data_IF_286550885775
#
_entry.id   IF_286550885775
#
_cell.length_a   1.000
_cell.length_b   1.000
_cell.length_c   1.000
_cell.angle_alpha   90.00
_cell.angle_beta   90.00
_cell.angle_gamma   90.00
#
_symmetry.space_group_name_H-M   'P 1'
#
loop_
_entity.id
_entity.type
_entity.pdbx_description
1 polymer ?
#
# COMPACT_ATOMS: atom_id res chain seq x y z
N UNK A 1 19.64 -70.07 18.79
CA UNK A 1 18.80 -69.52 17.57
C UNK A 1 18.39 -68.51 18.47
N UNK A 2 18.51 -67.51 19.12
CA UNK A 2 18.61 -66.29 20.29
C UNK A 2 19.07 -65.05 19.42
N UNK A 3 20.46 -64.98 18.98
CA UNK A 3 20.88 -63.81 18.16
C UNK A 3 20.44 -63.10 17.43
N UNK A 4 19.44 -63.51 16.32
CA UNK A 4 19.45 -62.52 15.42
C UNK A 4 17.32 -62.03 15.91
N UNK A 5 17.13 -62.34 16.71
CA UNK A 5 15.73 -61.94 17.21
C UNK A 5 15.95 -60.26 17.98
N UNK A 6 17.48 -60.35 18.81
CA UNK A 6 17.56 -59.45 19.82
C UNK A 6 18.46 -58.22 18.59
N UNK A 7 18.83 -58.52 17.71
CA UNK A 7 19.37 -57.95 16.69
C UNK A 7 18.10 -57.07 16.13
N UNK A 8 17.25 -57.24 15.22
CA UNK A 8 16.24 -57.11 14.95
C UNK A 8 15.38 -56.52 15.81
N UNK A 9 14.91 -57.28 16.89
CA UNK A 9 14.65 -55.80 18.14
C UNK A 9 15.30 -54.76 18.48
N UNK A 10 17.01 -54.84 18.70
CA UNK A 10 17.16 -53.71 18.86
C UNK A 10 17.19 -52.47 17.88
N UNK A 11 17.42 -53.07 16.04
CA UNK A 11 16.96 -52.21 15.22
C UNK A 11 15.83 -51.35 14.96
N UNK A 12 15.00 -52.47 15.52
CA UNK A 12 13.35 -51.68 15.23
C UNK A 12 13.06 -50.84 16.16
N UNK A 13 13.87 -50.93 17.36
CA UNK A 13 13.78 -49.82 18.48
C UNK A 13 14.48 -48.33 18.34
N UNK A 14 15.88 -48.81 17.70
CA UNK A 14 16.97 -47.76 17.22
C UNK A 14 15.96 -46.91 16.04
N UNK A 15 14.77 -47.46 15.48
CA UNK A 15 14.57 -46.90 13.73
C UNK A 15 13.38 -46.13 14.73
N UNK A 16 12.30 -46.96 15.48
CA UNK A 16 11.31 -46.15 16.42
C UNK A 16 11.24 -45.03 16.92
N UNK A 17 13.07 -45.04 18.01
CA UNK A 17 12.98 -43.71 18.60
C UNK A 17 13.68 -42.49 17.64
N UNK A 18 14.79 -43.22 16.44
CA UNK A 18 15.09 -42.09 15.74
C UNK A 18 13.72 -41.88 14.67
N UNK A 19 12.94 -42.30 14.52
CA UNK A 19 11.65 -41.70 13.77
C UNK A 19 11.36 -40.94 14.36
N UNK A 20 10.59 -41.27 16.06
CA UNK A 20 9.83 -40.05 17.05
C UNK A 20 10.66 -39.24 16.82
N UNK A 21 12.08 -39.08 17.14
CA UNK A 21 12.69 -38.12 17.58
C UNK A 21 12.80 -36.86 15.75
N UNK A 22 12.62 -37.39 15.15
CA UNK A 22 12.26 -36.80 13.68
C UNK A 22 11.21 -35.76 13.55
N UNK A 23 10.12 -36.72 13.51
CA UNK A 23 8.47 -36.11 13.79
C UNK A 23 8.49 -34.79 15.01
N UNK A 24 9.01 -34.80 16.51
CA UNK A 24 9.12 -34.39 17.25
C UNK A 24 9.63 -32.88 16.65
N UNK A 25 11.09 -33.10 15.85
CA UNK A 25 11.47 -31.65 14.84
C UNK A 25 10.77 -30.89 14.58
N UNK A 26 10.32 -31.71 13.31
CA UNK A 26 9.49 -31.08 12.56
C UNK A 26 8.37 -30.42 12.88
N UNK A 27 7.56 -31.29 13.61
CA UNK A 27 6.51 -30.64 14.50
C UNK A 27 6.43 -29.44 15.46
N UNK A 28 7.89 -29.16 16.01
CA UNK A 28 8.57 -27.92 17.14
C UNK A 28 8.85 -26.88 15.46
N UNK A 29 9.60 -27.15 14.34
CA UNK A 29 9.87 -26.24 13.21
C UNK A 29 8.51 -25.12 12.69
N UNK A 30 7.62 -26.38 12.79
CA UNK A 30 6.10 -26.20 11.72
C UNK A 30 5.54 -25.38 12.77
N UNK A 31 5.32 -25.81 14.17
CA UNK A 31 4.14 -24.67 15.45
C UNK A 31 5.37 -23.67 15.33
N UNK A 32 6.68 -23.08 15.62
CA UNK A 32 7.33 -22.36 15.43
C UNK A 32 7.12 -21.10 14.37
N UNK A 33 7.14 -21.99 12.86
CA UNK A 33 6.39 -21.07 12.18
C UNK A 33 5.46 -20.56 12.29
N UNK A 34 4.14 -21.57 12.46
CA UNK A 34 3.40 -20.55 12.62
C UNK A 34 2.81 -19.53 13.77
N UNK A 35 3.51 -20.08 14.59
CA UNK A 35 3.74 -18.75 15.54
C UNK A 35 4.59 -17.58 15.27
N UNK A 36 5.51 -17.08 14.63
CA UNK A 36 5.95 -16.32 13.76
C UNK A 36 4.81 -15.42 13.38
N UNK A 37 4.48 -16.30 12.00
CA UNK A 37 3.53 -15.75 11.65
C UNK A 37 2.26 -15.38 12.24
N UNK A 38 1.50 -15.94 13.00
CA UNK A 38 1.05 -15.44 14.08
C UNK A 38 1.30 -13.93 15.09
N UNK A 39 2.58 -13.69 15.00
CA UNK A 39 3.09 -12.54 16.17
C UNK A 39 3.12 -11.57 15.03
N UNK A 40 3.13 -11.69 13.67
CA UNK A 40 2.80 -10.49 12.66
C UNK A 40 1.36 -9.98 13.02
N UNK A 41 0.40 -11.10 12.22
CA UNK A 41 -0.58 -10.98 12.18
C UNK A 41 -1.24 -10.37 13.63
N UNK A 42 -1.10 -10.48 14.71
CA UNK A 42 -1.14 -10.07 16.29
C UNK A 42 -0.64 -8.22 15.90
N UNK A 43 0.55 -8.54 15.63
CA UNK A 43 0.94 -6.91 15.67
C UNK A 43 0.17 -5.68 14.21
N UNK A 44 0.03 -6.63 12.74
CA UNK A 44 -1.14 -5.65 12.53
C UNK A 44 -2.85 -5.42 12.85
N UNK A 45 -2.67 -6.47 13.91
CA UNK A 45 -4.50 -6.20 14.41
C UNK A 45 -4.70 -5.37 15.32
N UNK A 46 -3.42 -5.10 16.39
CA UNK A 46 -2.95 -3.50 16.76
C UNK A 46 -3.11 -2.57 16.17
N UNK A 47 -2.00 -2.60 14.62
CA UNK A 47 -2.74 -1.55 14.30
C UNK A 47 -3.74 -1.20 13.39
N UNK A 48 -4.96 -2.13 13.52
CA UNK A 48 -6.13 -1.73 12.78
C UNK A 48 -6.89 -1.24 14.14
N UNK A 49 -6.68 -2.12 15.38
CA UNK A 49 -7.22 -1.61 16.25
C UNK A 49 -7.33 0.27 16.74
N UNK A 50 -5.71 0.48 16.29
CA UNK A 50 -5.45 1.87 16.80
C UNK A 50 -6.02 2.90 15.83
N UNK A 51 -6.24 2.35 14.60
CA UNK A 51 -6.88 3.00 13.14
C UNK A 51 -8.57 3.25 13.77
N UNK A 52 -9.07 2.27 13.97
CA UNK A 52 -10.54 2.58 14.01
C UNK A 52 -11.04 3.39 14.71
N UNK A 53 -10.66 4.01 15.77
CA UNK A 53 -11.19 4.96 16.55
C UNK A 53 -11.39 6.40 16.02
N UNK A 54 -10.02 6.73 15.02
CA UNK A 54 -9.84 7.41 13.93
C UNK A 54 -10.19 7.03 12.99
N UNK A 55 -11.06 6.72 12.57
CA UNK A 55 -11.21 6.20 10.84
C UNK A 55 -11.91 7.69 10.05
N UNK A 56 -12.22 8.42 10.67
CA UNK A 56 -12.36 9.55 10.01
C UNK A 56 -11.67 10.70 9.90
N UNK A 57 -10.21 10.44 10.71
CA UNK A 57 -9.14 10.99 10.44
C UNK A 57 -8.48 10.80 9.38
N UNK A 58 -8.19 9.23 8.73
CA UNK A 58 -7.16 8.34 8.68
C UNK A 58 -6.91 8.67 6.91
N UNK A 59 -5.67 8.59 6.39
CA UNK A 59 -5.67 9.07 5.10
C UNK A 59 -5.75 7.86 4.54
N UNK A 60 -5.99 7.62 3.15
CA UNK A 60 -6.45 6.78 2.22
C UNK A 60 -5.41 5.58 2.22
N UNK A 61 -4.44 6.45 2.13
CA UNK A 61 -2.97 5.74 1.81
C UNK A 61 -2.44 4.87 2.92
N UNK A 62 -2.50 5.24 4.15
CA UNK A 62 -2.53 5.11 5.30
C UNK A 62 -3.20 3.92 5.62
N UNK A 63 -4.57 3.83 5.39
CA UNK A 63 -5.89 2.29 5.21
C UNK A 63 -5.27 1.22 4.20
N UNK A 64 -5.08 2.13 3.37
CA UNK A 64 -4.69 0.57 2.51
C UNK A 64 -3.58 0.33 2.40
N UNK A 65 -2.30 0.89 2.80
CA UNK A 65 -1.27 0.40 3.21
C UNK A 65 -1.50 -0.50 4.54
N UNK A 66 -2.24 -0.12 5.41
CA UNK A 66 -2.15 -1.20 6.31
C UNK A 66 -2.79 -2.80 6.10
N UNK A 67 -3.97 -2.47 5.22
CA UNK A 67 -5.04 -3.22 4.73
C UNK A 67 -3.99 -4.73 3.89
N UNK A 68 -3.18 -3.82 2.95
CA UNK A 68 -2.04 -4.47 1.91
C UNK A 68 -1.03 -5.38 2.73
N UNK A 69 -0.87 -4.65 3.97
CA UNK A 69 -0.06 -5.24 4.65
C UNK A 69 -0.38 -6.73 5.64
N UNK A 70 -1.51 -6.47 5.77
CA UNK A 70 -2.57 -7.65 6.47
C UNK A 70 -2.81 -8.41 5.93
N UNK A 71 -3.18 -8.39 4.38
CA UNK A 71 -3.11 -9.39 3.24
C UNK A 71 -2.17 -10.61 2.67
N UNK A 72 -0.72 -9.35 2.77
CA UNK A 72 0.58 -9.85 2.37
C UNK A 72 0.77 -10.81 3.81
N UNK A 73 0.70 -10.61 4.95
CA UNK A 73 0.62 -11.42 6.11
C UNK A 73 -0.04 -12.88 5.87
N UNK A 74 -1.87 -12.70 5.62
CA UNK A 74 -2.49 -13.41 5.50
C UNK A 74 -1.98 -14.88 4.73
N UNK A 75 -1.51 -14.05 3.21
CA UNK A 75 -1.35 -14.75 2.38
C UNK A 75 -0.20 -15.70 2.48
N UNK A 76 0.87 -14.99 3.67
CA UNK A 76 2.11 -16.38 3.68
C UNK A 76 1.41 -17.34 4.71
N UNK A 77 0.68 -17.11 5.79
CA UNK A 77 0.15 -18.19 6.44
C UNK A 77 -0.42 -19.14 5.46
N UNK A 78 -1.50 -18.52 4.92
CA UNK A 78 -1.66 -19.62 4.01
C UNK A 78 -0.93 -20.51 2.60
N UNK A 79 0.34 -19.96 2.55
CA UNK A 79 0.91 -20.76 2.15
C UNK A 79 1.94 -21.59 3.20
N UNK A 80 1.76 -21.59 4.31
CA UNK A 80 2.46 -22.30 5.05
C UNK A 80 1.18 -23.41 5.29
N UNK A 81 -0.16 -22.84 5.74
CA UNK A 81 -1.09 -24.18 5.77
C UNK A 81 -1.25 -24.60 4.93
N UNK A 82 -1.09 -24.66 3.32
CA UNK A 82 -1.16 -25.43 2.61
C UNK A 82 0.07 -26.61 2.41
N UNK A 83 0.96 -26.27 3.40
CA UNK A 83 2.17 -27.36 3.26
C UNK A 83 1.37 -28.81 4.26
N UNK A 84 1.85 -30.04 4.41
CA UNK A 84 0.86 -31.08 4.55
C UNK A 84 1.85 -31.62 6.01
N UNK A 85 0.84 -31.16 7.60
CA UNK A 85 1.89 -30.99 8.50
C UNK A 85 2.81 -32.53 8.80
N UNK A 86 3.87 -32.17 9.46
CA UNK A 86 4.69 -33.10 9.64
C UNK A 86 4.43 -34.59 10.28
N UNK A 87 3.22 -33.88 11.57
CA UNK A 87 2.45 -35.52 12.45
C UNK A 87 1.00 -35.16 11.98
N UNK A 88 0.39 -36.42 12.05
CA UNK A 88 -1.00 -36.75 11.79
C UNK A 88 -1.73 -35.63 13.28
N UNK A 89 -1.03 -35.69 14.31
CA UNK A 89 -1.43 -34.85 15.91
C UNK A 89 -2.17 -33.25 14.96
N UNK A 90 -1.25 -32.86 14.34
CA UNK A 90 -0.84 -31.18 13.83
C UNK A 90 -2.09 -31.21 12.80
N UNK A 91 -2.82 -31.92 12.54
CA UNK A 91 -3.98 -31.67 11.22
C UNK A 91 -5.22 -31.17 11.65
N UNK A 92 -5.36 -31.05 13.23
CA UNK A 92 -6.75 -30.62 13.30
C UNK A 92 -6.18 -29.23 13.57
N UNK A 93 -4.65 -28.97 13.91
CA UNK A 93 -3.95 -27.55 14.42
C UNK A 93 -4.40 -26.70 12.83
N UNK A 94 -3.27 -27.24 12.11
CA UNK A 94 -3.10 -26.91 10.64
C UNK A 94 -4.65 -26.74 10.03
N UNK A 95 -6.13 -27.63 10.24
CA UNK A 95 -7.27 -27.13 9.34
C UNK A 95 -7.84 -25.98 10.25
N UNK A 96 -7.36 -25.96 11.48
CA UNK A 96 -7.98 -24.71 12.54
C UNK A 96 -7.27 -23.51 11.95
N UNK A 97 -6.30 -23.35 11.55
CA UNK A 97 -5.49 -22.20 11.40
C UNK A 97 -5.42 -22.04 10.07
N UNK A 98 -5.80 -22.48 8.97
CA UNK A 98 -6.16 -22.43 7.71
C UNK A 98 -7.63 -21.79 7.55
N UNK A 99 -8.52 -22.07 8.10
CA UNK A 99 -9.94 -21.50 8.43
C UNK A 99 -9.61 -20.25 8.67
N UNK A 100 -9.12 -20.12 9.79
CA UNK A 100 -9.13 -18.92 10.20
C UNK A 100 -8.39 -18.13 9.10
N UNK A 101 -7.35 -18.27 8.91
CA UNK A 101 -6.88 -17.13 7.79
C UNK A 101 -7.52 -16.90 6.70
N UNK A 102 -8.33 -18.04 5.65
CA UNK A 102 -9.36 -17.88 4.61
C UNK A 102 -10.73 -16.75 5.24
N UNK A 103 -10.98 -16.87 6.45
CA UNK A 103 -11.59 -16.21 7.29
C UNK A 103 -11.27 -14.65 6.92
N UNK A 104 -10.22 -14.35 7.89
CA UNK A 104 -9.48 -13.19 8.10
C UNK A 104 -9.40 -12.78 6.48
N UNK A 105 -9.14 -13.47 5.49
CA UNK A 105 -8.76 -13.31 4.06
C UNK A 105 -9.97 -12.33 3.75
N UNK A 106 -11.04 -13.09 3.66
CA UNK A 106 -11.99 -12.82 3.33
C UNK A 106 -12.84 -11.52 3.72
N UNK A 107 -12.56 -11.02 5.49
CA UNK A 107 -13.22 -10.34 6.26
C UNK A 107 -12.23 -8.75 5.89
N UNK A 108 -10.91 -9.25 5.82
CA UNK A 108 -9.90 -7.96 5.79
C UNK A 108 -10.07 -7.27 4.15
N UNK A 109 -10.32 -7.98 3.26
CA UNK A 109 -10.59 -7.38 1.70
C UNK A 109 -12.04 -6.99 2.00
N UNK A 110 -13.07 -7.20 2.73
CA UNK A 110 -14.19 -6.94 2.51
C UNK A 110 -14.29 -5.88 3.23
N UNK A 111 -13.95 -5.56 4.42
CA UNK A 111 -13.67 -4.69 5.52
C UNK A 111 -13.09 -3.30 4.51
N UNK A 112 -11.77 -3.34 4.27
CA UNK A 112 -10.87 -2.57 3.56
C UNK A 112 -11.87 -1.78 2.31
N UNK A 113 -12.30 -2.67 1.47
CA UNK A 113 -13.04 -2.20 0.41
C UNK A 113 -14.37 -1.94 0.56
N UNK A 114 -15.09 -2.10 1.44
CA UNK A 114 -16.38 -1.14 1.84
C UNK A 114 -16.38 -0.03 2.49
N UNK A 115 -14.83 0.42 3.47
CA UNK A 115 -14.94 1.50 4.33
C UNK A 115 -14.39 2.63 2.82
N UNK A 116 -13.91 2.05 1.90
CA UNK A 116 -13.22 2.93 0.41
C UNK A 116 -14.48 3.27 -0.80
N UNK A 117 -15.36 2.12 -0.52
CA UNK A 117 -16.71 2.02 -1.34
C UNK A 117 -17.67 3.28 -0.54
N UNK A 118 -17.49 3.32 0.50
CA UNK A 118 -18.31 4.46 1.24
C UNK A 118 -17.87 5.62 1.49
N UNK A 119 -16.76 5.88 1.37
CA UNK A 119 -16.28 7.25 1.14
C UNK A 119 -16.19 7.47 -0.02
N UNK A 120 -16.23 6.82 -1.11
CA UNK A 120 -16.52 6.98 -3.03
C UNK A 120 -17.85 7.19 -3.34
N UNK A 121 -18.70 6.28 -2.58
CA UNK A 121 -20.01 6.55 -3.10
C UNK A 121 -21.05 6.82 -1.54
N UNK A 122 -21.08 8.07 -1.11
CA UNK A 122 -21.57 7.97 -0.06
C UNK A 122 -23.38 8.09 -0.22
N UNK A 123 -24.19 7.82 -1.34
CA UNK A 123 -25.31 7.20 -1.69
C UNK A 123 -25.91 5.77 -1.80
N UNK A 124 -24.46 4.96 -1.67
CA UNK A 124 -24.17 3.47 -1.74
C UNK A 124 -25.17 2.98 -0.20
N UNK A 125 -25.95 2.14 -0.28
CA UNK A 125 -26.80 1.39 0.86
C UNK A 125 -26.05 0.13 1.22
N UNK A 126 -25.62 -0.40 -0.03
CA UNK A 126 -25.02 -2.12 0.15
C UNK A 126 -24.03 -2.03 1.03
N UNK A 127 -23.59 -0.87 1.41
CA UNK A 127 -21.91 -0.68 1.61
C UNK A 127 -21.71 -1.39 3.86
N UNK A 128 -23.19 -1.24 4.42
CA UNK A 128 -23.21 -1.36 5.12
C UNK A 128 -23.28 -3.06 5.95
N UNK A 129 -24.02 -3.47 4.99
CA UNK A 129 -24.30 -4.90 5.13
C UNK A 129 -23.28 -5.69 4.30
N UNK A 130 -22.02 -5.09 3.58
CA UNK A 130 -21.12 -5.48 3.18
C UNK A 130 -19.88 -5.49 4.36
N UNK A 131 -19.60 -4.26 5.04
CA UNK A 131 -18.63 -3.84 6.20
C UNK A 131 -19.31 -5.33 6.98
N UNK A 132 -20.81 -4.97 7.25
CA UNK A 132 -21.25 -6.26 8.50
C UNK A 132 -20.61 -7.33 8.30
N UNK A 133 -20.71 -7.92 7.15
CA UNK A 133 -20.63 -9.26 6.56
C UNK A 133 -18.96 -9.61 6.53
N UNK A 134 -18.10 -8.84 6.05
CA UNK A 134 -16.53 -9.04 6.95
C UNK A 134 -16.30 -8.75 8.15
N UNK A 135 -16.83 -7.95 8.89
CA UNK A 135 -16.59 -7.91 10.43
C UNK A 135 -17.60 -9.38 10.92
N UNK A 136 -18.20 -10.03 10.60
CA UNK A 136 -18.37 -11.18 10.81
C UNK A 136 -17.41 -11.64 10.48
N UNK A 137 -16.55 -12.00 9.32
CA UNK A 137 -15.76 -12.86 8.50
C UNK A 137 -14.43 -12.67 9.60
N UNK A 138 -13.93 -11.28 10.02
CA UNK A 138 -12.79 -11.15 11.03
C UNK A 138 -12.88 -12.10 12.45
N UNK A 139 -14.34 -12.03 13.00
CA UNK A 139 -14.41 -12.00 13.96
C UNK A 139 -14.96 -14.03 14.10
N UNK A 140 -14.94 -14.60 13.23
CA UNK A 140 -15.11 -16.03 12.69
C UNK A 140 -13.77 -16.22 12.47
N UNK A 141 -12.93 -15.72 12.36
CA UNK A 141 -11.37 -15.96 12.01
C UNK A 141 -10.47 -15.88 13.46
N UNK A 142 -11.23 -15.06 14.35
CA UNK A 142 -10.36 -14.38 15.78
C UNK A 142 -11.13 -16.00 16.58
N UNK A 143 -12.26 -16.26 16.16
CA UNK A 143 -12.88 -17.50 16.94
C UNK A 143 -11.85 -19.07 16.99
N UNK A 144 -11.71 -19.12 15.58
CA UNK A 144 -11.26 -20.36 14.86
C UNK A 144 -9.94 -20.50 15.37
N UNK A 145 -9.25 -19.12 15.42
CA UNK A 145 -7.43 -19.09 15.82
C UNK A 145 -7.52 -19.37 17.77
N UNK A 146 -8.75 -18.56 18.43
CA UNK A 146 -8.67 -19.34 19.58
C UNK A 146 -9.15 -20.76 19.84
N UNK A 147 -10.06 -21.72 19.04
CA UNK A 147 -9.92 -22.81 19.02
C UNK A 147 -8.60 -23.38 18.63
N UNK A 148 -8.41 -23.21 18.14
CA UNK A 148 -6.42 -23.57 17.35
C UNK A 148 -5.55 -23.66 18.97
N UNK A 149 -5.63 -22.25 19.42
CA UNK A 149 -4.70 -22.35 21.05
C UNK A 149 -5.18 -23.22 21.74
N UNK A 150 -6.75 -23.50 21.99
CA UNK A 150 -7.33 -24.55 22.78
C UNK A 150 -7.12 -25.89 22.27
N UNK A 151 -6.82 -26.18 21.27
CA UNK A 151 -6.21 -27.66 20.33
C UNK A 151 -5.10 -27.68 21.05
N UNK A 152 -3.92 -26.88 20.46
CA UNK A 152 -3.07 -27.01 21.29
C UNK A 152 -2.86 -27.06 22.06
N UNK A 153 -3.54 -26.28 23.23
CA UNK A 153 -3.34 -26.57 24.94
C UNK A 153 -3.90 -28.31 25.54
N UNK A 154 -4.76 -28.87 24.61
CA UNK A 154 -4.83 -30.48 24.81
C UNK A 154 -3.93 -31.18 24.42
N UNK A 155 -3.60 -31.06 23.50
CA UNK A 155 -2.65 -31.74 23.29
C UNK A 155 -1.47 -32.18 23.89
N UNK A 156 -1.06 -31.44 25.15
CA UNK A 156 0.17 -31.20 25.79
C UNK A 156 1.61 -31.11 25.11
N UNK A 157 1.41 -30.57 24.26
CA UNK A 157 2.88 -29.55 23.69
C UNK A 157 3.65 -29.42 24.35
N UNK A 158 4.90 -29.73 24.63
CA UNK A 158 6.58 -29.56 24.59
C UNK A 158 6.35 -28.28 25.66
N UNK A 159 6.68 -27.73 26.72
CA UNK A 159 6.76 -26.30 27.23
C UNK A 159 8.33 -25.43 26.59
N UNK A 160 8.95 -26.64 25.25
CA UNK A 160 9.73 -25.85 24.77
C UNK A 160 9.14 -24.97 23.56
N UNK A 161 8.02 -25.51 23.58
CA UNK A 161 7.02 -24.10 22.26
C UNK A 161 6.52 -23.39 23.35
N UNK A 162 7.29 -21.99 22.98
CA UNK A 162 6.21 -20.51 23.59
C UNK A 162 5.45 -20.73 23.22
N UNK A 163 4.05 -19.72 24.18
CA UNK A 163 2.98 -20.33 23.79
C UNK A 163 2.61 -18.88 22.68
N UNK A 164 1.46 -19.39 22.01
CA UNK A 164 0.95 -18.70 20.95
C UNK A 164 0.35 -17.13 21.13
N UNK A 165 1.09 -16.41 20.48
CA UNK A 165 0.03 -15.05 20.67
C UNK A 165 -1.21 -14.91 20.74
N UNK A 166 -1.84 -14.20 21.27
CA UNK A 166 -3.26 -13.56 21.02
C UNK A 166 -3.57 -13.05 19.83
N UNK A 167 -3.80 -13.79 19.23
CA UNK A 167 -4.36 -12.66 17.30
C UNK A 167 -6.11 -12.39 17.54
N UNK A 168 -6.29 -10.80 17.20
CA UNK A 168 -7.50 -10.57 17.44
C UNK A 168 -7.69 -8.94 16.73
N UNK A 169 -8.36 -9.62 15.45
CA UNK A 169 -8.32 -8.67 14.67
C UNK A 169 -9.40 -7.32 14.43
N UNK A 170 -10.75 -7.94 15.53
CA UNK A 170 -11.13 -7.26 15.79
C UNK A 170 -11.71 -7.30 16.90
N UNK A 171 -12.90 -6.22 17.95
CA UNK A 171 -13.18 -6.18 19.21
C UNK A 171 -14.16 -7.07 19.43
N UNK A 172 -14.12 -7.81 20.21
CA UNK A 172 -15.40 -8.87 20.14
C UNK A 172 -17.21 -8.54 20.85
N UNK A 173 -16.57 -7.39 21.30
CA UNK A 173 -18.00 -6.50 22.06
C UNK A 173 -18.51 -5.40 20.72
N UNK A 174 -20.08 -5.51 20.63
CA UNK A 174 -20.97 -4.34 19.88
C UNK A 174 -21.41 -5.31 18.65
N UNK A 175 -22.75 -5.14 18.24
CA UNK A 175 -23.84 -5.81 17.57
C UNK A 175 -22.96 -4.85 16.14
N UNK A 176 -22.68 -5.80 14.98
CA UNK A 176 -21.87 -5.67 13.48
C UNK A 176 -22.66 -4.94 13.16
N UNK A 177 -23.81 -4.84 12.69
CA UNK A 177 -24.64 -4.28 12.20
C UNK A 177 -24.43 -2.41 12.51
N UNK A 178 -24.89 -2.23 13.68
CA UNK A 178 -24.41 -1.26 14.19
C UNK A 178 -22.79 -0.48 14.34
N UNK A 179 -22.32 -1.35 14.15
CA UNK A 179 -20.81 -1.19 14.32
C UNK A 179 -20.24 -0.80 12.79
N UNK A 180 -20.39 -1.34 11.47
CA UNK A 180 -21.07 -1.00 10.28
C UNK A 180 -21.05 0.45 9.50
N UNK A 181 -22.22 0.68 10.61
CA UNK A 181 -23.15 1.94 10.52
C UNK A 181 -22.24 3.17 10.93
N UNK A 182 -21.45 3.02 12.02
CA UNK A 182 -20.42 3.82 12.75
C UNK A 182 -19.32 4.04 11.81
N UNK A 183 -18.61 3.30 11.19
CA UNK A 183 -17.44 2.96 10.22
C UNK A 183 -18.07 3.69 8.96
N UNK A 184 -19.67 3.35 8.35
CA UNK A 184 -19.51 4.14 7.10
C UNK A 184 -19.72 5.46 7.57
N UNK A 185 -20.36 5.78 8.64
CA UNK A 185 -20.78 7.49 8.98
C UNK A 185 -19.41 7.88 9.25
N UNK A 186 -18.17 7.02 9.85
CA UNK A 186 -17.42 8.04 9.78
C UNK A 186 -15.94 7.68 8.61
N UNK A 187 -16.73 6.93 7.71
CA UNK A 187 -15.89 7.37 6.35
C UNK A 187 -16.47 8.26 5.35
N UNK A 188 -17.80 8.61 5.49
CA UNK A 188 -18.69 9.45 4.61
C UNK A 188 -18.45 10.91 5.76
N UNK A 189 -17.70 11.02 6.79
CA UNK A 189 -17.56 12.14 7.10
C UNK A 189 -17.15 13.45 6.48
N UNK A 190 -17.22 14.74 6.08
CA UNK A 190 -17.08 15.60 5.48
C UNK A 190 -15.10 15.80 5.17
N UNK A 191 -14.66 15.95 6.37
CA UNK A 191 -13.36 16.43 6.31
C UNK A 191 -12.60 14.53 6.60
N UNK A 192 -13.17 13.55 5.47
CA UNK A 192 -12.73 12.03 6.08
C UNK A 192 -11.60 12.71 4.74
N UNK A 193 -10.34 11.60 5.42
CA UNK A 193 -8.84 11.30 4.71
C UNK A 193 -9.36 10.10 3.81
N UNK A 194 -10.34 9.69 4.00
CA UNK A 194 -10.97 8.48 2.43
C UNK A 194 -11.25 8.62 1.58
N UNK A 195 -12.19 10.23 1.47
CA UNK A 195 -12.58 10.58 0.32
C UNK A 195 -11.40 10.73 -0.75
N UNK A 196 -11.49 9.84 -2.29
CA UNK A 196 -11.17 10.44 -3.19
C UNK A 196 -10.58 11.80 -3.26
N UNK A 197 -8.96 12.05 -3.50
CA UNK A 197 -8.84 13.21 -4.00
C UNK A 197 -7.80 13.50 -4.90
N UNK A 198 -8.28 13.09 -6.28
CA UNK A 198 -7.25 13.09 -7.07
C UNK A 198 -6.10 14.82 -7.25
N UNK A 199 -5.23 14.63 -7.44
CA UNK A 199 -4.27 15.68 -7.75
C UNK A 199 -3.01 15.25 -8.21
N UNK A 200 -2.91 16.29 -9.17
CA UNK A 200 -1.56 16.21 -10.39
C UNK A 200 -1.47 17.31 -10.51
N UNK A 201 0.67 17.90 -10.29
CA UNK A 201 0.54 19.09 -10.12
C UNK A 201 1.98 19.62 -10.72
N UNK A 202 1.86 20.66 -11.82
CA UNK A 202 3.38 21.06 -12.12
C UNK A 202 3.79 21.52 -10.93
N UNK A 203 4.53 21.00 -10.34
CA UNK A 203 5.77 21.42 -9.20
C UNK A 203 6.63 21.91 -9.85
N UNK A 204 7.51 22.10 -10.65
CA UNK A 204 8.80 22.71 -11.40
C UNK A 204 8.54 23.07 -12.62
N UNK A 205 9.68 23.99 -13.27
CA UNK A 205 10.16 23.82 -14.43
C UNK A 205 11.62 24.60 -14.51
N UNK A 206 12.66 23.75 -14.86
CA UNK A 206 14.14 24.10 -14.51
C UNK A 206 14.39 24.04 -16.32
N UNK A 207 15.13 25.20 -16.65
CA UNK A 207 15.77 25.56 -17.24
C UNK A 207 17.01 24.93 -17.82
N UNK A 208 17.84 24.34 -18.63
CA UNK A 208 19.05 24.01 -19.25
C UNK A 208 20.00 24.89 -20.61
N UNK A 209 20.59 25.66 -20.18
CA UNK A 209 21.52 26.27 -19.39
C UNK A 209 20.43 26.60 -18.21
N UNK A 210 20.74 26.66 -16.63
CA UNK A 210 20.09 27.20 -15.48
C UNK A 210 19.72 28.54 -15.85
N UNK A 211 18.49 28.97 -15.60
CA UNK A 211 18.13 30.38 -15.24
C UNK A 211 18.68 31.22 -13.78
N UNK A 212 18.90 32.26 -13.56
CA UNK A 212 18.83 33.00 -12.37
C UNK A 212 17.65 33.97 -11.87
N UNK A 213 18.00 34.28 -11.12
CA UNK A 213 16.54 34.94 -10.44
C UNK A 213 17.66 36.34 -9.64
N UNK A 214 16.95 37.36 -10.17
CA UNK A 214 18.09 38.44 -10.06
C UNK A 214 17.19 39.39 -8.75
N UNK A 215 18.08 40.48 -8.24
CA UNK A 215 17.56 40.86 -7.14
C UNK A 215 15.68 41.50 -6.93
N UNK A 216 15.32 42.10 -8.71
CA UNK A 216 14.45 42.31 -8.65
C UNK A 216 13.18 41.21 -9.07
N UNK A 217 13.27 39.66 -8.75
CA UNK A 217 12.22 38.87 -9.22
C UNK A 217 12.42 38.50 -10.74
N UNK A 218 13.28 38.89 -11.32
CA UNK A 218 13.38 38.76 -13.13
C UNK A 218 14.08 37.34 -13.42
N UNK A 219 13.86 36.62 -14.06
CA UNK A 219 14.34 35.02 -14.18
C UNK A 219 14.96 35.77 -15.57
N UNK A 220 16.38 35.49 -15.99
CA UNK A 220 17.38 35.84 -16.75
C UNK A 220 18.02 33.94 -17.03
N UNK A 221 17.85 33.75 -18.41
CA UNK A 221 19.00 32.87 -18.87
C UNK A 221 20.04 33.08 -19.34
N UNK A 222 20.89 32.56 -19.29
CA UNK A 222 22.32 33.16 -19.97
C UNK A 222 21.90 32.69 -21.39
N UNK A 223 23.46 33.48 -22.11
CA UNK A 223 23.47 34.09 -23.19
C UNK A 223 23.55 32.38 -24.28
N UNK A 224 22.40 31.95 -24.64
CA UNK A 224 22.26 31.12 -25.22
C UNK A 224 21.45 31.03 -26.54
N UNK A 225 21.31 29.89 -27.48
CA UNK A 225 20.62 29.67 -28.63
C UNK A 225 19.96 28.98 -28.94
N UNK A 226 19.92 27.66 -27.60
CA UNK A 226 18.88 26.68 -27.03
C UNK A 226 18.48 26.73 -25.75
N UNK A 227 17.50 26.15 -25.47
CA UNK A 227 16.95 25.84 -24.03
C UNK A 227 16.20 24.64 -24.12
N UNK A 228 16.56 23.57 -23.28
CA UNK A 228 15.89 22.89 -22.89
C UNK A 228 15.31 22.89 -21.41
N UNK A 229 13.73 22.42 -21.39
CA UNK A 229 13.11 22.62 -20.24
C UNK A 229 12.92 21.15 -19.78
N UNK A 230 13.13 21.22 -18.54
CA UNK A 230 12.60 19.98 -17.05
C UNK A 230 11.88 20.09 -16.43
N UNK A 231 10.65 19.60 -16.53
CA UNK A 231 9.25 19.84 -16.03
C UNK A 231 8.94 18.87 -14.80
N UNK A 232 9.22 18.77 -13.65
CA UNK A 232 8.71 17.99 -12.60
C UNK A 232 7.22 17.96 -12.26
N UNK A 233 6.25 17.18 -12.93
CA UNK A 233 4.62 16.56 -12.62
C UNK A 233 4.96 15.48 -11.30
N UNK A 234 3.89 16.04 -10.03
CA UNK A 234 3.49 15.39 -9.13
C UNK A 234 2.54 14.80 -8.80
N UNK A 235 2.26 14.08 -8.49
CA UNK A 235 1.02 13.75 -7.68
C UNK A 235 0.46 13.52 -6.12
N UNK A 236 -0.01 14.80 -6.47
CA UNK A 236 -0.19 15.28 -4.43
C UNK A 236 -1.49 14.76 -4.30
N UNK A 237 -2.39 14.10 -4.82
CA UNK A 237 -3.58 13.14 -4.50
C UNK A 237 -3.18 11.94 -3.65
N UNK A 238 -4.25 10.94 -3.89
CA UNK A 238 -4.05 10.04 -2.03
C UNK A 238 -4.92 8.90 -3.49
N UNK A 239 -4.81 9.51 -4.66
CA UNK A 239 -5.10 7.75 -5.21
C UNK A 239 -4.29 7.92 -7.13
N UNK A 240 -4.05 7.06 -7.47
CA UNK A 240 -3.15 7.07 -8.30
C UNK A 240 -3.35 7.91 -9.47
N UNK A 241 -3.27 8.61 -10.50
CA UNK A 241 -3.92 9.31 -11.52
C UNK A 241 -3.21 8.25 -12.77
N UNK A 242 -4.78 8.58 -13.67
CA UNK A 242 -4.67 8.57 -15.29
C UNK A 242 -3.08 9.00 -15.47
N UNK A 243 -3.37 8.16 -17.23
CA UNK A 243 -2.13 9.08 -18.42
C UNK A 243 -2.82 10.26 -18.69
N UNK A 244 -1.99 11.19 -18.90
CA UNK A 244 -2.24 12.59 -18.98
C UNK A 244 -1.15 12.92 -19.79
N UNK A 245 -1.53 14.17 -20.42
CA UNK A 245 -0.72 14.92 -21.52
C UNK A 245 -0.17 16.22 -20.74
N UNK A 246 1.58 16.44 -20.85
CA UNK A 246 1.60 17.94 -20.49
C UNK A 246 2.24 18.66 -21.52
N UNK A 247 1.47 19.90 -21.73
CA UNK A 247 1.72 20.45 -22.63
C UNK A 247 2.88 21.86 -22.65
N UNK A 248 3.94 22.01 -23.22
CA UNK A 248 4.54 23.04 -23.09
C UNK A 248 4.36 24.17 -24.38
N UNK A 249 4.10 25.68 -23.90
CA UNK A 249 3.72 26.32 -25.02
C UNK A 249 5.39 27.51 -24.53
N UNK A 250 6.36 27.56 -25.78
CA UNK A 250 6.95 29.17 -25.32
C UNK A 250 6.92 30.24 -26.59
N UNK A 251 6.41 31.23 -25.97
CA UNK A 251 5.99 32.50 -26.74
C UNK A 251 7.26 33.51 -26.24
N UNK A 252 7.22 34.20 -27.51
CA UNK A 252 7.84 35.92 -27.35
C UNK A 252 9.48 35.83 -28.29
N UNK A 253 9.48 34.63 -29.16
CA UNK A 253 10.26 34.28 -30.17
C UNK A 253 9.16 35.08 -31.51
N UNK A 254 9.85 34.58 -32.68
CA UNK A 254 8.71 35.00 -33.95
C UNK A 254 7.78 34.00 -34.46
N UNK A 255 8.15 32.74 -33.85
CA UNK A 255 6.51 31.73 -33.70
C UNK A 255 6.54 31.28 -32.33
N UNK A 256 5.32 30.75 -32.17
CA UNK A 256 5.22 30.37 -30.89
C UNK A 256 4.92 28.97 -31.12
N UNK A 257 6.11 28.29 -30.19
CA UNK A 257 6.29 26.87 -30.02
C UNK A 257 5.37 25.84 -28.78
N UNK A 258 5.02 25.02 -29.87
CA UNK A 258 4.64 24.34 -28.61
C UNK A 258 4.81 22.73 -28.80
N UNK A 259 5.21 21.76 -27.55
CA UNK A 259 5.32 20.85 -27.86
C UNK A 259 4.38 19.83 -26.29
N UNK A 260 4.20 18.34 -26.88
CA UNK A 260 3.32 17.84 -25.66
C UNK A 260 3.89 16.58 -25.83
N UNK A 261 3.99 16.11 -24.35
CA UNK A 261 4.67 15.31 -24.23
C UNK A 261 3.27 13.74 -23.08
N UNK A 262 3.56 13.11 -23.05
CA UNK A 262 2.65 11.89 -22.41
C UNK A 262 3.43 11.27 -21.12
N UNK A 263 2.26 12.28 -19.97
CA UNK A 263 2.47 11.71 -18.39
C UNK A 263 2.28 10.59 -18.07
N UNK A 264 2.77 9.17 -17.55
CA UNK A 264 2.29 7.98 -17.26
C UNK A 264 1.57 8.13 -16.12
N UNK A 265 0.82 6.98 -15.77
CA UNK A 265 0.06 7.11 -14.34
C UNK A 265 1.15 7.44 -13.08
N UNK A 266 1.34 7.90 -12.63
CA UNK A 266 1.89 8.57 -10.83
C UNK A 266 0.98 7.86 -10.12
N UNK A 267 1.49 6.71 -8.97
CA UNK A 267 1.37 6.80 -7.66
C UNK A 267 0.88 7.85 -6.75
N UNK A 268 0.21 7.59 -5.61
CA UNK A 268 0.06 8.75 -4.52
C UNK A 268 1.39 9.10 -4.05
N UNK A 269 1.74 10.27 -4.05
CA UNK A 269 3.12 11.03 -3.67
C UNK A 269 4.47 10.68 -4.68
N UNK A 270 4.09 10.30 -5.50
CA UNK A 270 4.81 9.83 -6.76
C UNK A 270 5.59 10.77 -8.12
N UNK A 271 6.54 11.70 -7.85
CA UNK A 271 7.09 12.31 -9.06
C UNK A 271 7.98 11.62 -10.28
N UNK A 272 7.56 12.56 -11.38
CA UNK A 272 7.94 12.04 -13.00
C UNK A 272 8.92 13.32 -13.25
N UNK A 273 9.74 13.70 -14.44
CA UNK A 273 10.53 14.42 -14.89
C UNK A 273 10.14 14.39 -16.50
N UNK A 274 9.57 15.55 -17.01
CA UNK A 274 9.16 15.39 -18.49
C UNK A 274 10.37 16.22 -19.44
N UNK A 275 10.85 15.97 -20.37
CA UNK A 275 12.41 16.90 -20.57
C UNK A 275 11.69 17.50 -22.35
N UNK A 276 11.70 18.49 -22.47
CA UNK A 276 11.58 19.27 -23.72
C UNK A 276 12.67 20.28 -24.34
N UNK A 277 13.47 19.19 -24.79
CA UNK A 277 14.46 19.59 -25.60
C UNK A 277 14.32 20.72 -26.96
N UNK A 278 15.62 21.61 -27.05
CA UNK A 278 15.87 22.09 -28.47
C UNK A 278 15.18 23.53 -28.62
N UNK A 279 14.50 23.94 -27.41
CA UNK A 279 13.37 25.53 -27.72
C UNK A 279 14.55 26.35 -28.47
N UNK A 280 14.30 27.03 -29.68
CA UNK A 280 15.02 28.18 -29.81
C UNK A 280 14.92 29.40 -29.45
N UNK A 281 15.74 30.04 -29.02
CA UNK A 281 15.96 31.36 -28.23
C UNK A 281 16.86 32.37 -28.80
N UNK A 282 16.56 33.34 -29.03
CA UNK A 282 17.54 34.63 -29.10
C UNK A 282 18.32 35.12 -27.89
N UNK A 283 19.42 36.05 -27.79
CA UNK A 283 19.89 37.15 -26.84
C UNK A 283 19.04 38.13 -26.98
N UNK A 284 18.76 38.67 -25.44
CA UNK A 284 18.36 40.13 -25.36
C UNK A 284 16.63 40.17 -25.64
N UNK A 285 16.39 39.34 -25.92
CA UNK A 285 14.36 38.71 -26.07
C UNK A 285 14.06 38.36 -24.82
N UNK A 286 12.44 39.03 -24.55
CA UNK A 286 11.86 38.57 -23.53
C UNK A 286 10.75 37.30 -23.89
N UNK A 287 10.71 36.05 -22.65
CA UNK A 287 10.41 34.98 -23.73
C UNK A 287 9.36 34.19 -22.49
N UNK A 288 8.05 34.17 -22.77
CA UNK A 288 7.06 33.30 -21.69
C UNK A 288 7.08 31.61 -21.79
N UNK A 289 7.39 30.61 -21.27
CA UNK A 289 6.96 29.38 -21.36
C UNK A 289 6.32 29.26 -20.18
N UNK A 290 5.32 28.72 -20.92
CA UNK A 290 3.43 28.05 -20.26
C UNK A 290 3.63 26.54 -20.12
N UNK A 291 3.58 26.17 -18.96
CA UNK A 291 3.56 24.43 -19.17
C UNK A 291 1.86 24.19 -18.42
N UNK A 292 1.13 23.24 -19.19
CA UNK A 292 -0.13 22.77 -18.62
C UNK A 292 -0.01 21.57 -18.51
N UNK A 293 -0.93 21.07 -17.49
CA UNK A 293 -1.35 19.44 -17.34
C UNK A 293 -2.97 19.51 -18.67
N UNK A 294 -3.04 18.71 -19.50
CA UNK A 294 -3.91 18.52 -20.03
C UNK A 294 -5.08 17.39 -19.68
N UNK A 295 -6.65 17.77 -19.76
CA UNK A 295 -7.02 16.61 -19.59
C UNK A 295 -6.80 15.77 -18.09
N UNK A 296 -6.62 16.67 -17.29
CA UNK A 296 -6.96 16.02 -15.88
C UNK A 296 -8.21 16.24 -15.30
N UNK A 297 -8.99 15.24 -15.68
CA UNK A 297 -10.60 15.03 -14.68
C UNK A 297 -10.31 15.30 -13.12
N UNK A 298 -11.40 15.38 -12.67
CA UNK A 298 -11.72 15.53 -11.03
C UNK A 298 -10.21 15.92 -9.87
N UNK A 299 -9.45 16.93 -10.69
CA UNK A 299 -8.24 17.60 -9.92
C UNK A 299 -9.02 18.52 -8.51
N UNK A 300 -8.59 18.07 -7.45
CA UNK A 300 -9.19 18.93 -6.10
C UNK A 300 -8.50 20.00 -6.41
N UNK A 301 -6.90 20.53 -6.75
CA UNK A 301 -6.83 22.13 -6.97
C UNK A 301 -6.04 22.39 -8.50
N UNK A 302 -7.09 22.63 -9.31
CA UNK A 302 -6.86 22.63 -10.57
C UNK A 302 -6.11 23.78 -10.58
N UNK A 303 -5.34 24.85 -9.72
CA UNK A 303 -5.28 25.89 -9.94
C UNK A 303 -3.34 25.72 -10.20
N UNK A 304 -3.01 24.57 -9.55
CA UNK A 304 -1.38 23.59 -9.74
C UNK A 304 -1.48 23.18 -10.82
N UNK A 305 -2.05 22.73 -12.09
CA UNK A 305 -2.23 22.05 -12.96
C UNK A 305 -1.52 23.13 -14.49
N UNK A 306 -1.07 24.32 -13.46
CA UNK A 306 -0.37 25.37 -14.96
C UNK A 306 0.77 25.75 -13.94
N UNK A 307 2.32 26.05 -14.52
CA UNK A 307 3.23 27.05 -14.13
C UNK A 307 3.40 28.14 -15.62
N UNK A 308 3.43 29.12 -15.70
CA UNK A 308 4.21 30.26 -16.36
C UNK A 308 5.03 31.21 -15.76
N UNK A 309 6.30 30.74 -16.62
CA UNK A 309 7.28 32.09 -16.36
C UNK A 309 7.74 32.52 -17.19
N UNK A 310 7.90 34.02 -17.02
CA UNK A 310 8.54 35.07 -18.13
C UNK A 310 9.97 35.18 -17.65
N UNK A 311 10.82 35.18 -18.98
CA UNK A 311 12.55 35.22 -18.81
C UNK A 311 13.00 36.13 -19.65
N UNK A 312 13.58 36.77 -19.43
CA UNK A 312 14.98 37.48 -20.49
C UNK A 312 16.21 36.00 -20.88
N UNK A 313 16.51 36.22 -21.78
CA UNK A 313 17.69 35.78 -23.06
C UNK A 313 19.01 37.16 -22.43
N UNK A 314 20.04 36.66 -21.71
CA UNK A 314 20.81 37.88 -21.92
C UNK A 314 21.70 37.70 -22.71
N UNK A 315 22.26 39.13 -23.51
CA UNK A 315 22.99 39.58 -24.39
C UNK A 315 23.98 39.04 -24.47
N UNK A 316 24.18 38.42 -24.16
CA UNK A 316 25.56 37.85 -23.72
C UNK A 316 27.35 38.98 -23.68
N UNK A 317 27.99 38.66 -23.00
CA UNK A 317 29.22 39.82 -23.02
C UNK A 317 29.83 39.89 -24.30
N UNK A 318 29.23 41.04 -24.81
CA UNK A 318 29.93 41.41 -26.61
C UNK A 318 31.26 41.16 -25.97
N UNK A 319 32.28 40.49 -27.33
CA UNK A 319 33.67 40.34 -26.82
C UNK A 319 33.81 42.00 -27.71
N UNK A 320 34.23 42.80 -26.95
CA UNK A 320 34.69 43.97 -27.50
C UNK A 320 36.26 44.28 -27.79
#
# INVERSE_FOLDING_TARGET
MLVPALITAAALIAIAVSTAGRDTRADLEYLNAIQEQSRALATRGDGLREVIPRLSRIDRTELVTLMDGMRADIAVGLQLAAEEPPSPELFAVNALYRQALESWETGVNGYGSGLLAAADDPSSTVVVDNIANALAAIRSGDRLYADLVAELDRQDVPDTVAPMPTVILMPASGELFSLSQAYVRAARAPNSGLALRPGLAVSQVVAVPEWEVDPADSVILPATETVTFNVVVSNLGNVASTATTLRLALTGGDEPVTLEENVRPLQPNALTTVSFPDFAVAPGRDYEVRVTLVGVEADVDPTDNEIAVAFTVNEGEGSG
#
